data_IF_247956727028
#
_entry.id   IF_247956727028
#
_cell.length_a   1.000
_cell.length_b   1.000
_cell.length_c   1.000
_cell.angle_alpha   90.00
_cell.angle_beta   90.00
_cell.angle_gamma   90.00
#
_symmetry.space_group_name_H-M   'P 1'
#
loop_
_entity.id
_entity.type
_entity.pdbx_description
1 polymer ?
#
# COMPACT_ATOMS: atom_id res chain seq x y z
N UNK A 1 -6.85 10.58 -19.74
CA UNK A 1 -7.19 8.64 -19.00
C UNK A 1 -6.17 8.59 -18.53
N UNK A 2 -6.36 8.20 -17.31
CA UNK A 2 -4.81 7.24 -17.15
C UNK A 2 -5.42 5.89 -17.35
N UNK A 3 -4.46 5.26 -18.25
CA UNK A 3 -4.91 3.92 -18.36
C UNK A 3 -4.01 2.76 -17.51
N UNK A 4 -4.57 1.27 -17.32
CA UNK A 4 -4.20 0.41 -16.33
C UNK A 4 -2.66 0.20 -16.47
N UNK A 5 -2.05 0.72 -17.20
CA UNK A 5 -0.23 1.25 -17.78
C UNK A 5 0.23 1.72 -16.75
N UNK A 6 0.07 2.45 -16.20
CA UNK A 6 0.58 3.44 -14.85
C UNK A 6 1.22 2.58 -13.86
N UNK A 7 1.92 1.48 -13.73
CA UNK A 7 2.33 0.95 -12.75
C UNK A 7 2.76 1.83 -11.12
N UNK A 8 1.84 1.14 -9.88
CA UNK A 8 1.75 1.81 -8.70
C UNK A 8 2.08 -0.24 -7.96
N UNK A 9 3.68 -0.61 -8.37
CA UNK A 9 3.16 -1.99 -7.72
C UNK A 9 4.14 -1.67 -7.14
N UNK A 10 4.17 -0.95 -5.77
CA UNK A 10 5.02 -1.81 -4.20
C UNK A 10 4.62 -2.79 -3.59
N UNK A 11 5.76 -3.35 -3.21
CA UNK A 11 5.22 -4.07 -2.11
C UNK A 11 4.50 -4.14 -0.61
N UNK A 12 3.34 -3.24 -0.48
CA UNK A 12 2.42 -2.88 0.55
C UNK A 12 2.69 -4.44 1.37
N UNK A 13 3.18 -4.22 2.17
CA UNK A 13 3.46 -5.52 3.22
C UNK A 13 3.45 -5.26 5.03
N UNK A 14 2.30 -5.89 5.44
CA UNK A 14 2.03 -5.74 6.74
C UNK A 14 3.03 -6.48 7.06
N UNK A 15 4.53 -6.08 8.36
CA UNK A 15 5.16 -6.80 8.84
C UNK A 15 5.54 -6.72 10.13
N UNK A 16 6.51 -7.24 11.07
CA UNK A 16 6.65 -7.74 12.34
C UNK A 16 5.33 -8.60 12.50
N UNK A 17 5.01 -8.11 13.87
CA UNK A 17 4.54 -8.78 15.08
C UNK A 17 2.79 -8.03 14.74
N UNK A 18 1.63 -8.77 15.09
CA UNK A 18 0.42 -8.29 15.14
C UNK A 18 0.44 -8.17 16.96
N UNK A 19 -0.29 -6.96 17.19
CA UNK A 19 -0.42 -6.72 18.49
C UNK A 19 -1.81 -6.69 19.15
N UNK A 20 -2.64 -7.63 19.62
CA UNK A 20 -3.96 -7.34 20.31
C UNK A 20 -3.90 -6.39 20.79
N UNK A 21 -4.75 -5.02 20.00
CA UNK A 21 -5.47 -4.27 21.01
C UNK A 21 -6.71 -4.56 21.49
N UNK A 22 -7.74 -5.09 21.12
CA UNK A 22 -8.74 -5.15 21.97
C UNK A 22 -9.04 -6.93 21.17
N UNK A 23 -10.34 -6.74 21.59
CA UNK A 23 -11.15 -7.98 21.09
C UNK A 23 -11.43 -8.68 19.25
N UNK A 24 -11.67 -7.24 18.87
CA UNK A 24 -11.86 -7.09 17.49
C UNK A 24 -10.42 -6.71 16.63
N UNK A 25 -9.58 -5.86 17.09
CA UNK A 25 -8.49 -5.33 16.42
C UNK A 25 -7.11 -6.13 16.61
N UNK A 26 -6.50 -5.93 15.87
CA UNK A 26 -5.05 -6.17 16.19
C UNK A 26 -3.74 -5.05 15.68
N UNK A 27 -3.45 -4.27 15.81
CA UNK A 27 -2.30 -3.55 15.34
C UNK A 27 -0.97 -4.19 14.88
N UNK A 28 -0.91 -3.35 13.67
CA UNK A 28 0.55 -3.69 12.49
C UNK A 28 0.98 -2.72 12.40
N UNK A 29 2.09 -2.76 11.92
CA UNK A 29 3.06 -2.26 10.56
C UNK A 29 3.01 -2.52 9.40
N UNK A 30 2.91 -1.63 8.54
CA UNK A 30 2.66 -1.60 6.70
C UNK A 30 3.36 -0.31 6.13
N UNK A 31 4.60 -1.40 5.65
CA UNK A 31 5.46 -0.65 4.14
C UNK A 31 4.19 -0.07 2.73
N UNK A 32 4.77 0.47 2.36
CA UNK A 32 3.78 1.12 1.72
C UNK A 32 4.63 1.70 0.39
N UNK A 33 5.35 2.28 0.28
CA UNK A 33 5.99 2.93 -1.14
C UNK A 33 7.47 3.36 -0.85
N UNK A 34 8.47 3.50 -1.77
CA UNK A 34 9.92 3.95 -1.38
C UNK A 34 9.83 5.56 -2.57
N UNK A 35 10.17 6.41 -2.23
CA UNK A 35 10.68 7.76 -3.13
C UNK A 35 11.66 7.30 -4.55
N UNK A 36 11.41 8.20 -5.55
CA UNK A 36 12.36 7.56 -6.47
C UNK A 36 11.74 7.24 -7.57
N UNK A 37 12.37 6.90 -8.95
CA UNK A 37 12.09 5.80 -9.48
C UNK A 37 11.48 4.12 -9.38
N UNK A 38 10.81 3.39 -10.10
CA UNK A 38 10.93 2.20 -9.64
C UNK A 38 10.69 1.53 -10.94
N UNK A 39 10.51 0.20 -10.86
CA UNK A 39 10.72 -0.99 -12.05
C UNK A 39 9.32 -0.86 -13.11
N UNK A 40 8.78 0.00 -12.40
CA UNK A 40 7.31 0.06 -13.50
C UNK A 40 7.05 1.57 -13.84
N UNK A 41 8.52 2.22 -13.88
CA UNK A 41 8.42 3.44 -14.84
C UNK A 41 7.33 4.73 -14.40
N UNK A 42 7.48 4.30 -12.98
CA UNK A 42 6.67 5.97 -12.16
C UNK A 42 7.95 6.11 -10.95
N UNK A 43 7.53 7.26 -10.59
CA UNK A 43 8.89 7.96 -10.11
C UNK A 43 7.68 8.97 -9.45
N UNK A 44 8.28 8.92 -7.85
CA UNK A 44 7.80 9.65 -6.18
C UNK A 44 8.66 10.29 -6.25
N UNK A 45 8.25 12.07 -6.30
CA UNK A 45 9.13 12.82 -5.63
C UNK A 45 8.89 13.12 -3.92
N UNK A 46 10.01 13.53 -3.51
CA UNK A 46 9.39 14.17 -2.15
C UNK A 46 7.93 14.61 -1.79
N UNK A 47 7.85 15.72 -2.75
CA UNK A 47 6.17 16.31 -2.80
C UNK A 47 5.56 15.55 -3.03
N UNK A 48 5.57 14.59 -3.98
CA UNK A 48 4.36 13.66 -4.04
C UNK A 48 4.01 12.76 -3.25
N UNK A 49 5.34 11.91 -2.62
CA UNK A 49 5.47 11.98 -1.38
C UNK A 49 4.43 12.30 0.23
N UNK A 50 4.67 13.20 0.53
CA UNK A 50 3.89 14.22 1.60
C UNK A 50 2.58 14.36 1.27
N UNK A 51 2.20 14.91 -0.42
CA UNK A 51 0.45 14.86 -0.48
C UNK A 51 -0.01 13.85 -0.20
N UNK A 52 0.55 12.74 -1.08
CA UNK A 52 -0.16 11.14 -1.14
C UNK A 52 -0.17 10.46 0.13
N UNK A 53 0.99 10.56 1.40
CA UNK A 53 0.68 10.88 2.94
C UNK A 53 -0.61 11.48 3.85
N UNK A 54 -0.76 12.45 3.27
CA UNK A 54 -1.82 13.34 4.08
C UNK A 54 -2.83 12.66 3.54
N UNK A 55 -3.13 11.56 2.83
CA UNK A 55 -4.22 11.27 1.96
C UNK A 55 -4.02 9.82 2.84
N UNK A 56 -3.51 9.30 3.54
CA UNK A 56 -3.43 7.62 4.34
C UNK A 56 -4.10 7.35 5.39
N UNK A 57 -4.49 8.49 6.43
CA UNK A 57 -5.79 8.34 7.29
C UNK A 57 -6.56 7.72 6.67
N UNK A 58 -7.18 6.68 7.64
CA UNK A 58 -8.52 6.28 6.69
C UNK A 58 -8.79 4.69 5.52
N UNK A 59 -7.31 4.49 5.14
CA UNK A 59 -7.12 4.43 3.79
C UNK A 59 -7.20 2.91 4.30
N UNK A 60 -8.93 1.73 3.92
CA UNK A 60 -8.54 0.54 3.80
C UNK A 60 -7.76 -0.78 3.53
N UNK A 61 -7.47 -1.58 4.23
CA UNK A 61 -6.83 -2.59 3.84
C UNK A 61 -7.39 -4.14 3.25
N UNK A 62 -7.36 -3.89 2.02
CA UNK A 62 -8.35 -4.71 1.13
C UNK A 62 -7.41 -6.18 0.87
N UNK A 63 -8.79 -7.18 0.58
CA UNK A 63 -8.05 -8.35 0.09
C UNK A 63 -9.41 -9.55 -0.53
N UNK A 64 -8.85 -10.21 -1.23
CA UNK A 64 -9.61 -11.37 -1.49
C UNK A 64 -9.17 -12.74 -0.83
N UNK A 65 -9.72 -13.39 0.00
CA UNK A 65 -9.29 -14.41 0.22
C UNK A 65 -10.01 -15.86 -0.08
N UNK A 66 -8.89 -16.53 -0.93
CA UNK A 66 -9.56 -18.11 -1.35
C UNK A 66 -9.54 -19.10 -0.39
N UNK A 67 -10.47 -19.46 0.10
CA UNK A 67 -10.42 -20.39 1.11
C UNK A 67 -9.94 -21.70 0.64
N UNK A 68 -10.11 -22.31 -0.50
CA UNK A 68 -9.64 -23.15 -1.13
C UNK A 68 -7.88 -23.33 -1.24
N UNK A 69 -7.16 -22.19 -1.77
CA UNK A 69 -6.23 -21.92 -1.51
C UNK A 69 -5.28 -21.52 -0.33
N UNK A 70 -5.74 -21.06 0.47
CA UNK A 70 -5.67 -20.74 2.07
C UNK A 70 -4.68 -19.65 1.89
N UNK A 71 -5.08 -18.26 0.55
CA UNK A 71 -4.47 -17.19 0.15
C UNK A 71 -5.05 -16.05 0.26
N UNK A 72 -3.98 -14.73 -0.06
CA UNK A 72 -5.26 -13.64 -0.73
C UNK A 72 -4.59 -13.48 -2.20
N UNK A 73 -5.78 -13.19 -2.92
CA UNK A 73 -5.53 -13.15 -4.42
C UNK A 73 -5.58 -11.50 -4.93
N UNK A 74 -6.25 -11.06 -4.25
CA UNK A 74 -6.57 -9.43 -4.82
C UNK A 74 -6.73 -8.92 -4.11
N UNK A 75 -6.82 -7.34 -4.07
CA UNK A 75 -7.63 -6.13 -3.44
C UNK A 75 -9.47 -5.94 -3.43
N UNK A 76 -9.70 -6.55 -4.39
CA UNK A 76 -10.63 -6.69 -4.99
C UNK A 76 -11.36 -5.53 -5.59
N UNK A 77 -12.27 -4.99 -5.81
CA UNK A 77 -13.00 -3.68 -6.37
C UNK A 77 -13.60 -2.92 -5.46
N UNK A 78 -14.03 -1.16 -5.48
CA UNK A 78 -15.43 -1.22 -5.15
C UNK A 78 -16.51 -1.92 -5.31
N UNK A 79 -16.67 -3.13 -6.16
CA UNK A 79 -17.86 -3.05 -6.31
C UNK A 79 -17.85 -4.96 -6.06
N UNK A 80 -16.59 -5.60 -5.74
CA UNK A 80 -16.13 -6.99 -5.76
C UNK A 80 -16.45 -7.66 -4.52
N UNK A 81 -15.55 -8.95 -4.23
CA UNK A 81 -16.29 -9.73 -3.28
C UNK A 81 -15.18 -9.88 -1.94
N UNK A 82 -14.01 -8.02 -2.73
CA UNK A 82 -12.74 -8.13 -1.57
C UNK A 82 -13.52 -7.85 -0.10
N UNK A 83 -13.13 -8.09 0.89
CA UNK A 83 -12.97 -7.57 1.80
C UNK A 83 -12.19 -6.27 2.32
N UNK A 84 -12.84 -5.70 3.61
CA UNK A 84 -12.16 -4.67 4.46
C UNK A 84 -11.27 -5.61 5.43
N UNK A 85 -10.14 -6.09 5.31
CA UNK A 85 -9.24 -6.82 6.45
C UNK A 85 -9.07 -5.45 7.59
N UNK A 86 -8.78 -4.06 7.31
CA UNK A 86 -8.28 -3.57 8.19
C UNK A 86 -8.22 -1.73 7.52
N UNK A 87 -7.44 -1.33 8.57
CA UNK A 87 -7.89 0.66 8.31
C UNK A 87 -6.60 1.18 8.77
N UNK A 88 -6.33 2.44 7.95
CA UNK A 88 -5.24 3.26 8.92
C UNK A 88 -5.72 3.99 9.83
N UNK A 89 -5.34 4.31 10.53
CA UNK A 89 -5.89 4.95 11.89
C UNK A 89 -5.64 6.65 11.52
N UNK A 90 -6.57 7.05 12.27
CA UNK A 90 -6.11 8.84 11.76
C UNK A 90 -4.99 9.09 12.28
N UNK A 91 -4.37 9.15 12.90
CA UNK A 91 -2.87 9.23 13.53
C UNK A 91 -2.19 8.00 13.04
N UNK A 92 -1.43 8.19 11.72
CA UNK A 92 -0.66 6.99 11.05
C UNK A 92 0.72 6.01 11.82
N UNK A 93 1.07 7.23 12.62
CA UNK A 93 2.26 7.39 13.31
C UNK A 93 3.55 6.94 11.84
N UNK A 94 3.85 7.99 10.67
CA UNK A 94 4.34 7.76 9.45
C UNK A 94 5.51 7.69 9.45
N UNK A 95 6.68 6.73 9.27
CA UNK A 95 7.80 6.71 9.87
C UNK A 95 8.63 6.41 8.24
N UNK A 96 9.88 6.47 8.20
CA UNK A 96 10.96 6.12 6.87
C UNK A 96 11.74 5.11 7.53
N UNK A 97 11.61 3.35 7.03
CA UNK A 97 12.53 2.41 7.59
C UNK A 97 12.45 1.68 6.72
N UNK A 98 14.33 1.52 6.47
CA UNK A 98 14.73 0.00 5.44
C UNK A 98 14.55 -0.79 5.69
N UNK A 99 14.32 -1.31 4.47
CA UNK A 99 13.21 -2.93 4.10
C UNK A 99 14.20 -3.37 3.06
N UNK A 100 14.85 -4.77 3.09
CA UNK A 100 15.16 -5.33 2.22
C UNK A 100 14.09 -5.70 1.50
N UNK A 101 13.92 -5.49 -0.39
CA UNK A 101 13.43 -6.36 -1.67
C UNK A 101 13.67 -7.63 -1.58
N UNK A 102 12.79 -8.53 -2.55
CA UNK A 102 12.98 -9.60 -3.16
C UNK A 102 14.54 -9.75 -3.75
N UNK A 103 15.00 -8.17 -4.48
CA UNK A 103 15.83 -8.41 -5.29
C UNK A 103 17.36 -7.81 -4.64
N UNK A 104 17.18 -8.14 -3.40
CA UNK A 104 18.90 -8.01 -2.24
C UNK A 104 18.42 -6.39 -2.12
N UNK A 105 17.74 -5.19 -2.40
CA UNK A 105 18.46 -3.87 -2.26
C UNK A 105 17.08 -3.67 -0.77
N UNK A 106 18.34 -3.08 -0.18
CA UNK A 106 17.56 -2.51 0.74
C UNK A 106 16.84 -0.92 0.03
N UNK A 107 15.55 -0.46 0.47
CA UNK A 107 15.25 0.61 0.09
C UNK A 107 14.27 0.97 1.58
N UNK A 108 14.08 2.63 1.19
CA UNK A 108 13.10 3.52 2.38
C UNK A 108 12.22 3.26 2.05
N UNK A 109 11.54 2.56 2.86
CA UNK A 109 10.05 2.73 2.67
C UNK A 109 8.94 3.62 3.40
N UNK A 110 7.90 4.60 3.12
CA UNK A 110 7.07 4.89 4.02
C UNK A 110 6.42 3.73 4.65
N UNK A 111 6.57 4.15 5.93
CA UNK A 111 5.58 2.83 6.62
C UNK A 111 4.65 4.03 8.04
N UNK A 112 3.39 2.91 8.09
CA UNK A 112 2.25 3.46 8.78
C UNK A 112 1.75 2.00 9.80
N UNK A 113 1.31 2.79 10.81
CA UNK A 113 0.40 1.83 11.65
C UNK A 113 -0.89 1.18 10.79
N UNK A 114 -0.97 0.27 10.76
CA UNK A 114 -2.42 -0.42 10.35
C UNK A 114 -3.27 -0.97 11.55
N UNK A 115 -4.65 -0.91 11.79
CA UNK A 115 -5.58 -2.06 12.55
C UNK A 115 -6.42 -2.92 11.64
N UNK A 116 -5.66 -4.18 12.31
CA UNK A 116 -6.51 -5.56 11.16
C UNK A 116 -7.44 -6.16 12.14
N UNK A 117 -8.54 -6.13 11.35
CA UNK A 117 -9.89 -7.05 11.81
C UNK A 117 -9.41 -8.36 12.62
N UNK A 118 -8.73 -8.78 13.25
CA UNK A 118 -8.46 -10.60 13.60
C UNK A 118 -9.49 -11.02 14.63
N UNK A 119 -9.92 -10.53 14.76
CA UNK A 119 -11.56 -10.55 15.73
C UNK A 119 -12.70 -10.96 15.03
N UNK A 120 -12.61 -10.30 13.81
CA UNK A 120 -13.81 -10.54 12.53
C UNK A 120 -13.33 -11.79 11.78
N UNK A 121 -12.05 -11.54 11.61
CA UNK A 121 -11.99 -13.00 10.36
C UNK A 121 -11.08 -13.74 10.56
N UNK A 122 -11.41 -14.82 10.48
CA UNK A 122 -10.11 -16.03 11.02
C UNK A 122 -9.07 -15.90 10.27
N UNK A 123 -9.47 -15.62 8.69
CA UNK A 123 -8.20 -15.40 8.11
C UNK A 123 -6.98 -13.70 8.18
N UNK A 124 -7.90 -13.05 8.91
CA UNK A 124 -7.18 -11.77 8.87
C UNK A 124 -5.52 -11.68 9.71
N UNK A 125 -5.12 -12.91 10.08
CA UNK A 125 -3.93 -12.98 11.21
C UNK A 125 -2.73 -13.21 10.03
N UNK A 126 -3.00 -14.08 9.09
CA UNK A 126 -2.24 -14.48 7.71
C UNK A 126 -2.15 -13.44 6.72
N UNK A 127 -2.41 -12.05 7.03
CA UNK A 127 -2.00 -10.91 5.87
C UNK A 127 -0.66 -10.79 6.34
N UNK A 128 -0.04 -10.57 7.64
CA UNK A 128 1.20 -10.54 7.73
C UNK A 128 2.09 -11.03 6.58
N UNK A 129 3.03 -10.51 6.39
CA UNK A 129 4.21 -10.94 5.17
C UNK A 129 3.86 -11.26 3.98
N UNK A 130 2.42 -10.66 3.24
CA UNK A 130 1.93 -11.07 2.46
C UNK A 130 1.88 -9.42 1.50
N UNK A 131 2.04 -9.70 0.42
CA UNK A 131 2.14 -8.10 -0.33
C UNK A 131 1.41 -8.12 -1.82
N UNK A 132 0.95 -6.75 -1.49
CA UNK A 132 -0.51 -6.32 -2.91
C UNK A 132 0.84 -5.15 -3.10
N UNK A 133 -0.36 -4.61 -4.24
CA UNK A 133 0.01 -3.13 -4.89
C UNK A 133 -0.64 -2.24 -3.92
N UNK A 134 -0.24 -0.81 -4.14
CA UNK A 134 -0.81 0.06 -2.96
C UNK A 134 -2.37 0.59 -4.78
N UNK A 135 -3.25 1.19 -3.94
CA UNK A 135 -4.33 1.49 -5.18
C UNK A 135 -4.22 2.99 -4.70
N UNK A 136 -4.13 4.06 -5.66
CA UNK A 136 -4.80 5.52 -5.85
C UNK A 136 -5.80 5.29 -6.59
N UNK A 137 -6.63 6.37 -6.50
CA UNK A 137 -8.19 6.57 -6.76
C UNK A 137 -7.73 7.09 -8.14
N UNK A 138 -8.38 6.44 -9.52
CA UNK A 138 -7.95 7.06 -10.35
C UNK A 138 -8.17 8.49 -10.89
N UNK A 139 -9.44 8.48 -10.79
CA UNK A 139 -9.44 10.25 -11.15
C UNK A 139 -8.94 11.01 -10.39
N UNK A 140 -8.11 10.88 -9.25
CA UNK A 140 -7.24 11.77 -8.58
C UNK A 140 -6.18 12.30 -9.19
N UNK A 141 -5.24 11.41 -9.91
CA UNK A 141 -4.27 11.63 -10.76
C UNK A 141 -4.03 12.13 -11.64
N UNK A 142 -3.02 12.65 -11.15
CA UNK A 142 -1.99 14.07 -11.99
C UNK A 142 -0.60 13.55 -11.93
N UNK A 143 -0.48 13.91 -13.36
CA UNK A 143 1.32 14.04 -13.45
C UNK A 143 1.57 14.19 -14.59
N UNK A 144 3.09 13.79 -15.40
CA UNK A 144 3.80 13.92 -16.41
C UNK A 144 4.63 12.98 -16.95
N UNK A 145 4.82 12.44 -18.04
CA UNK A 145 5.95 11.85 -17.79
C UNK A 145 6.91 12.72 -18.17
N UNK A 146 8.38 12.10 -17.74
CA UNK A 146 9.48 13.30 -17.76
C UNK A 146 10.84 11.97 -17.84
N UNK A 147 11.94 12.85 -18.25
CA UNK A 147 12.88 12.15 -18.35
C UNK A 147 13.92 12.23 -17.11
N UNK A 148 14.68 11.12 -16.30
CA UNK A 148 15.33 11.56 -15.71
C UNK A 148 16.21 10.53 -15.75
N UNK A 149 17.50 10.96 -15.69
CA UNK A 149 18.78 10.45 -15.73
C UNK A 149 18.59 9.74 -17.27
N UNK A 150 18.42 10.22 -17.96
CA UNK A 150 18.13 9.39 -19.50
C UNK A 150 16.87 8.09 -19.60
N UNK A 151 16.03 8.22 -18.65
CA UNK A 151 15.15 7.09 -18.20
C UNK A 151 13.90 7.56 -18.11
N UNK A 152 12.69 7.45 -19.11
CA UNK A 152 11.72 7.89 -19.17
C UNK A 152 10.67 7.32 -17.66
N UNK A 153 9.78 8.30 -17.35
CA UNK A 153 8.89 8.24 -15.89
C UNK A 153 7.82 8.90 -16.20
N UNK A 154 6.76 7.89 -15.74
CA UNK A 154 5.43 8.98 -15.19
C UNK A 154 6.01 9.85 -13.87
N UNK A 155 6.13 10.78 -13.85
CA UNK A 155 6.02 11.55 -12.42
C UNK A 155 5.04 11.71 -12.18
N UNK A 156 4.33 11.32 -10.54
CA UNK A 156 3.40 12.13 -9.99
C UNK A 156 3.07 13.56 -8.99
N UNK A 157 2.14 14.25 -9.58
CA UNK A 157 1.92 15.31 -9.26
C UNK A 157 0.80 15.13 -7.77
N UNK A 158 -0.53 14.73 -7.85
CA UNK A 158 -1.09 14.23 -7.13
C UNK A 158 -1.76 12.72 -7.45
N UNK A 159 -2.40 12.76 -6.30
CA UNK A 159 -3.26 11.68 -6.04
C UNK A 159 -3.64 11.24 -4.33
N UNK A 160 -4.97 10.57 -4.35
CA UNK A 160 -5.14 10.10 -3.26
C UNK A 160 -5.38 8.21 -2.60
N UNK A 161 -5.03 8.10 -1.50
CA UNK A 161 -5.54 6.44 -1.38
C UNK A 161 -6.96 6.34 -1.56
N UNK A 162 -6.46 4.81 -2.66
CA UNK A 162 -8.02 4.18 -2.46
C UNK A 162 -7.98 3.01 -1.35
N UNK A 163 -6.89 2.03 -1.19
CA UNK A 163 -6.69 1.14 -0.36
C UNK A 163 -5.07 0.56 -0.70
N UNK A 164 -4.87 -0.56 0.66
CA UNK A 164 -3.51 -1.15 0.21
C UNK A 164 -3.52 -2.74 0.79
#
# INVERSE_FOLDING_TARGET
MFEENIGLEFPVTVYGNLEKYNETISKGRCRIFYKGGNRNGTFITDEFADKLLSTIPYAPVKGIYEGDEGDYTDHGTARSQGRIYGIVPENPNISWEDHEDEDGIVRTYACVDVLIFTGLYTEAKGIVGKSQSMEIYPPSIKGAWKIINGKKYYVFESGHFLGL
#
